data_IF_804750736139
#
_entry.id   IF_804750736139
#
_cell.length_a   1.000
_cell.length_b   1.000
_cell.length_c   1.000
_cell.angle_alpha   90.00
_cell.angle_beta   90.00
_cell.angle_gamma   90.00
#
_symmetry.space_group_name_H-M   'P 1'
#
loop_
_entity.id
_entity.type
_entity.pdbx_description
1 polymer ?
#
# COMPACT_ATOMS: atom_id res chain seq x y z
N UNK A 1 2.16 -41.85 -27.70
CA UNK A 1 2.95 -40.95 -27.54
C UNK A 1 2.61 -39.76 -26.97
N UNK A 2 1.06 -39.37 -27.08
CA UNK A 2 0.79 -37.92 -26.55
C UNK A 2 0.61 -38.33 -24.76
N UNK A 3 0.54 -39.39 -23.88
CA UNK A 3 1.39 -39.10 -22.60
C UNK A 3 2.38 -38.83 -22.12
N UNK A 4 3.32 -39.03 -23.16
CA UNK A 4 4.99 -38.70 -22.94
C UNK A 4 5.13 -37.23 -22.83
N UNK A 5 4.21 -36.69 -23.74
CA UNK A 5 4.74 -34.73 -23.57
C UNK A 5 4.17 -34.40 -22.42
N UNK A 6 2.99 -34.68 -21.89
CA UNK A 6 2.44 -34.14 -20.28
C UNK A 6 3.45 -34.65 -19.81
N UNK A 7 4.46 -35.87 -19.44
CA UNK A 7 5.37 -35.93 -17.93
C UNK A 7 6.40 -34.59 -18.76
N UNK A 8 7.08 -34.33 -19.86
CA UNK A 8 7.95 -33.55 -20.34
C UNK A 8 7.92 -31.89 -19.65
N UNK A 9 6.26 -31.74 -19.69
CA UNK A 9 5.98 -30.35 -19.48
C UNK A 9 6.00 -30.28 -17.87
N UNK A 10 6.14 -31.52 -17.46
CA UNK A 10 6.12 -31.24 -15.31
C UNK A 10 7.43 -30.64 -15.17
N UNK A 11 8.53 -31.08 -16.09
CA UNK A 11 10.14 -31.13 -15.47
C UNK A 11 10.63 -29.81 -15.98
N UNK A 12 9.44 -28.59 -16.56
CA UNK A 12 10.05 -27.24 -16.73
C UNK A 12 9.33 -26.23 -15.96
N UNK A 13 8.85 -26.39 -15.06
CA UNK A 13 8.30 -25.73 -13.80
C UNK A 13 8.91 -24.85 -13.02
N UNK A 14 10.53 -25.02 -13.14
CA UNK A 14 11.55 -24.51 -12.03
C UNK A 14 11.74 -23.40 -12.69
N UNK A 15 11.07 -22.37 -12.59
CA UNK A 15 11.96 -21.11 -12.57
C UNK A 15 12.37 -20.68 -10.97
N UNK A 16 13.79 -20.53 -11.59
CA UNK A 16 14.61 -19.88 -10.38
C UNK A 16 13.86 -18.36 -10.14
N UNK A 17 14.06 -18.37 -9.22
CA UNK A 17 13.43 -16.66 -8.59
C UNK A 17 14.62 -15.68 -8.60
N UNK A 18 15.12 -15.28 -9.59
CA UNK A 18 16.31 -14.28 -9.73
C UNK A 18 15.90 -13.18 -9.27
N UNK A 19 16.75 -12.72 -8.07
CA UNK A 19 16.43 -11.05 -8.02
C UNK A 19 16.61 -10.18 -9.27
N UNK A 20 15.27 -9.39 -9.26
CA UNK A 20 14.97 -8.76 -10.97
C UNK A 20 16.23 -7.49 -10.76
N UNK A 21 17.00 -7.07 -11.56
CA UNK A 21 17.93 -6.03 -11.83
C UNK A 21 17.42 -4.67 -11.40
N UNK A 22 16.04 -4.72 -11.58
CA UNK A 22 15.00 -2.90 -11.70
C UNK A 22 13.82 -3.43 -10.08
N UNK A 23 14.16 -4.43 -8.93
CA UNK A 23 13.87 -4.61 -7.93
C UNK A 23 13.40 -3.13 -7.02
N UNK A 24 12.28 -3.04 -6.36
CA UNK A 24 12.15 -1.98 -5.91
C UNK A 24 12.36 -2.45 -4.71
N UNK A 25 13.29 -1.50 -3.69
CA UNK A 25 13.45 -1.30 -2.07
C UNK A 25 12.69 -1.99 -1.12
N UNK A 26 13.29 -2.82 -0.44
CA UNK A 26 11.55 -2.96 0.52
C UNK A 26 11.06 -1.25 1.24
N UNK A 27 11.75 -0.27 1.47
CA UNK A 27 10.94 1.00 1.37
C UNK A 27 10.48 1.59 0.86
N UNK A 28 10.71 1.36 -0.77
CA UNK A 28 9.90 1.91 -1.78
C UNK A 28 8.62 0.79 -1.70
N UNK A 29 8.59 -0.41 -1.32
CA UNK A 29 7.56 -1.07 -1.49
C UNK A 29 6.22 -0.95 0.09
N UNK A 30 7.48 -0.58 0.77
CA UNK A 30 6.16 -0.01 1.99
C UNK A 30 5.58 0.94 1.40
N UNK A 31 6.45 1.96 0.93
CA UNK A 31 5.51 3.21 0.73
C UNK A 31 4.27 2.88 -0.34
N UNK A 32 4.79 2.23 -1.71
CA UNK A 32 4.07 2.24 -2.90
C UNK A 32 2.85 1.29 -2.41
N UNK A 33 2.37 0.64 -1.44
CA UNK A 33 1.91 -0.23 -0.81
C UNK A 33 1.07 0.47 0.46
N UNK A 34 1.43 1.38 0.88
CA UNK A 34 0.73 2.27 1.74
C UNK A 34 -0.46 3.24 0.80
N UNK A 35 0.20 4.02 -0.41
CA UNK A 35 -0.60 4.76 -1.11
C UNK A 35 -1.61 3.75 -1.84
N UNK A 36 -1.62 2.65 -2.31
CA UNK A 36 -2.45 1.39 -3.05
C UNK A 36 -3.47 1.10 -1.72
N UNK A 37 -3.31 0.83 -0.62
CA UNK A 37 -3.83 0.20 0.67
C UNK A 37 -4.65 1.77 0.78
N UNK A 38 -4.40 3.07 0.75
CA UNK A 38 -5.10 4.51 1.03
C UNK A 38 -6.01 4.63 0.10
N UNK A 39 -5.51 4.47 -1.31
CA UNK A 39 -6.37 4.47 -2.87
C UNK A 39 -7.74 3.35 -2.58
N UNK A 40 -7.56 2.16 -2.58
CA UNK A 40 -8.46 0.95 -2.32
C UNK A 40 -9.65 1.06 -1.00
N UNK A 41 -8.95 1.66 0.01
CA UNK A 41 -9.81 1.99 1.20
C UNK A 41 -10.79 2.88 0.98
N UNK A 42 -10.02 4.04 0.43
CA UNK A 42 -10.85 5.12 -0.34
C UNK A 42 -12.28 5.00 -0.96
N UNK A 43 -12.07 3.53 -2.16
CA UNK A 43 -12.99 3.99 -3.16
C UNK A 43 -14.41 3.13 -2.95
N UNK A 44 -14.17 2.32 -1.24
CA UNK A 44 -15.54 1.63 -1.10
C UNK A 44 -16.59 2.98 0.05
N UNK A 45 -15.47 4.08 -0.09
CA UNK A 45 -16.63 5.52 0.24
C UNK A 45 -17.19 6.22 -0.74
N UNK A 46 -18.53 7.02 -0.55
CA UNK A 46 -19.44 7.69 -1.92
C UNK A 46 -19.08 8.68 -0.97
N UNK A 47 -18.73 9.80 -1.93
CA UNK A 47 -18.41 11.30 -2.00
C UNK A 47 -19.79 12.06 -1.54
N UNK A 48 -19.61 12.77 -0.90
CA UNK A 48 -20.45 13.72 -0.63
C UNK A 48 -19.56 14.83 -1.25
N UNK A 49 -18.38 15.66 -1.88
CA UNK A 49 -18.09 16.49 -2.86
C UNK A 49 -17.53 15.97 -3.88
N UNK A 50 -17.96 17.01 -4.95
CA UNK A 50 -17.77 17.26 -6.39
C UNK A 50 -16.16 16.88 -6.76
N UNK A 51 -15.19 16.24 -5.93
CA UNK A 51 -13.83 16.16 -6.28
C UNK A 51 -13.77 14.74 -6.15
N UNK A 52 -13.83 14.65 -8.10
CA UNK A 52 -13.43 13.48 -8.23
C UNK A 52 -12.16 12.75 -7.40
N UNK A 53 -12.08 11.90 -6.61
CA UNK A 53 -11.13 11.46 -5.81
C UNK A 53 -10.97 10.14 -6.49
N UNK A 54 -12.27 9.56 -6.29
CA UNK A 54 -12.20 7.95 -7.27
C UNK A 54 -11.12 7.73 -8.77
N UNK A 55 -11.05 8.75 -9.51
CA UNK A 55 -10.37 8.30 -10.50
C UNK A 55 -8.89 8.43 -10.62
N UNK A 56 -8.48 8.46 -9.12
CA UNK A 56 -6.46 7.71 -9.21
C UNK A 56 -6.76 6.80 -10.48
N UNK A 57 -6.26 7.10 -11.52
CA UNK A 57 -5.56 5.78 -12.41
C UNK A 57 -4.32 5.29 -11.76
N UNK A 58 -4.20 4.21 -11.92
CA UNK A 58 -3.33 2.87 -11.31
C UNK A 58 -1.89 3.65 -12.08
N UNK A 59 -1.28 4.45 -12.95
CA UNK A 59 -0.89 4.82 -13.75
C UNK A 59 -0.74 6.19 -13.57
N UNK A 60 -1.06 7.00 -12.45
CA UNK A 60 -0.46 8.26 -11.43
C UNK A 60 0.56 7.75 -10.84
N UNK A 61 -0.38 6.45 -10.12
CA UNK A 61 0.49 6.19 -8.72
C UNK A 61 1.69 5.64 -8.78
N UNK A 62 2.12 4.96 -10.35
CA UNK A 62 3.16 4.30 -10.71
C UNK A 62 4.35 5.63 -10.53
N UNK A 63 3.28 6.97 -11.37
CA UNK A 63 4.35 8.16 -11.65
C UNK A 63 5.00 9.04 -10.70
N UNK A 64 3.98 8.52 -9.57
CA UNK A 64 4.69 9.76 -7.97
C UNK A 64 5.37 8.69 -7.23
N UNK A 65 5.73 7.26 -7.30
CA UNK A 65 6.67 6.45 -6.78
C UNK A 65 7.70 6.30 -7.62
N UNK A 66 7.94 6.85 -9.06
CA UNK A 66 8.72 6.87 -9.93
C UNK A 66 9.44 5.56 -10.38
N UNK A 67 7.91 4.79 -10.61
CA UNK A 67 8.34 3.41 -10.89
C UNK A 67 7.37 3.40 -11.76
N UNK A 68 7.68 1.71 -12.64
CA UNK A 68 6.64 1.52 -13.48
C UNK A 68 5.96 0.21 -13.57
N UNK A 69 4.77 -0.34 -13.95
CA UNK A 69 4.06 -1.57 -13.40
C UNK A 69 4.66 -2.87 -13.88
N UNK A 70 5.68 -3.17 -14.17
CA UNK A 70 6.44 -4.05 -14.39
C UNK A 70 7.32 -4.35 -13.60
N UNK A 71 8.15 -3.47 -13.10
CA UNK A 71 8.75 -2.87 -12.31
C UNK A 71 8.13 -3.63 -10.63
N UNK A 72 6.95 -3.02 -10.87
CA UNK A 72 6.63 -3.77 -9.12
C UNK A 72 5.71 -4.83 -9.50
N UNK A 73 5.62 -5.25 -10.67
CA UNK A 73 4.83 -6.28 -10.54
C UNK A 73 5.95 -7.83 -10.84
N UNK A 74 7.16 -7.60 -10.89
CA UNK A 74 8.61 -8.35 -10.39
C UNK A 74 8.75 -8.02 -9.41
N UNK A 75 8.50 -6.98 -8.78
CA UNK A 75 9.22 -6.57 -7.54
C UNK A 75 8.30 -7.33 -6.54
N UNK A 76 7.05 -6.83 -6.37
CA UNK A 76 6.38 -8.26 -5.68
C UNK A 76 5.99 -10.06 -5.74
N UNK A 77 6.56 -10.26 -7.32
CA UNK A 77 6.82 -11.64 -7.37
C UNK A 77 8.03 -11.92 -6.65
N UNK A 78 9.08 -11.34 -6.24
CA UNK A 78 10.58 -12.00 -5.76
C UNK A 78 10.07 -11.53 -4.29
N UNK A 79 9.47 -10.59 -3.78
CA UNK A 79 9.26 -10.86 -2.52
C UNK A 79 8.72 -11.90 -1.96
N UNK A 80 7.48 -11.89 -3.01
CA UNK A 80 5.86 -13.10 -2.32
C UNK A 80 6.87 -14.43 -2.91
N UNK A 81 7.75 -14.82 -3.10
CA UNK A 81 9.09 -16.03 -2.86
C UNK A 81 9.95 -15.95 -2.34
N UNK A 82 9.88 -15.19 -1.22
CA UNK A 82 10.69 -15.03 0.01
C UNK A 82 10.18 -14.17 1.39
N UNK A 83 9.91 -14.95 1.72
CA UNK A 83 8.19 -14.80 2.92
C UNK A 83 9.06 -14.33 3.86
N UNK A 84 10.11 -14.28 4.54
CA UNK A 84 11.14 -13.49 5.89
C UNK A 84 11.34 -11.84 4.97
N UNK A 85 11.38 -11.56 3.95
CA UNK A 85 11.15 -10.44 3.81
C UNK A 85 9.88 -10.19 3.28
N UNK A 86 9.01 -10.40 2.70
CA UNK A 86 7.91 -9.96 2.57
C UNK A 86 7.53 -9.70 4.01
N UNK A 87 7.58 -10.24 4.99
CA UNK A 87 6.73 -10.08 6.33
C UNK A 87 7.21 -9.20 6.99
N UNK A 88 8.69 -8.86 6.95
CA UNK A 88 9.64 -7.04 6.86
C UNK A 88 8.95 -6.44 6.72
N UNK A 89 8.39 -6.41 4.89
CA UNK A 89 7.79 -5.31 4.43
C UNK A 89 6.62 -4.49 4.71
N UNK A 90 5.66 -6.13 5.43
CA UNK A 90 4.22 -6.17 5.66
C UNK A 90 4.37 -5.23 7.03
N UNK A 91 5.02 -5.89 8.09
CA UNK A 91 5.62 -5.48 9.42
C UNK A 91 5.88 -3.94 9.59
N UNK A 92 6.69 -3.66 8.71
CA UNK A 92 6.93 -2.00 8.10
C UNK A 92 5.60 -1.11 7.84
N UNK A 93 5.21 -1.80 6.87
CA UNK A 93 3.71 -1.10 6.60
C UNK A 93 2.51 -0.89 7.17
N UNK A 94 2.48 -2.02 8.27
CA UNK A 94 1.71 -2.25 9.24
C UNK A 94 2.36 -0.39 10.40
N UNK A 95 3.56 -0.87 10.95
CA UNK A 95 3.71 0.20 11.59
C UNK A 95 3.75 1.77 11.35
N UNK A 96 3.68 1.79 9.52
CA UNK A 96 3.52 3.07 8.96
C UNK A 96 1.97 3.63 8.92
N UNK A 97 1.04 2.61 9.11
CA UNK A 97 -0.27 2.72 9.22
C UNK A 97 -0.69 3.58 10.68
N UNK A 98 -0.32 2.32 11.95
CA UNK A 98 -0.03 2.54 13.45
C UNK A 98 -0.05 4.27 13.07
N UNK A 99 1.53 4.67 13.26
CA UNK A 99 1.97 5.87 12.99
C UNK A 99 0.70 7.02 12.37
N UNK A 100 0.31 6.79 11.17
CA UNK A 100 -0.40 8.00 10.78
C UNK A 100 -2.07 7.73 11.50
N UNK A 101 -2.32 6.33 11.37
CA UNK A 101 -3.61 6.57 12.54
C UNK A 101 -3.79 7.12 13.64
N UNK A 102 -2.45 7.28 14.60
CA UNK A 102 -2.71 7.55 15.84
C UNK A 102 -1.97 9.20 15.78
N UNK A 103 -1.59 9.89 14.69
CA UNK A 103 -0.85 11.47 14.72
C UNK A 103 -2.81 11.66 14.44
N UNK A 104 -3.41 11.22 13.97
CA UNK A 104 -4.82 11.55 13.33
C UNK A 104 -5.68 11.78 14.39
N UNK A 105 -5.50 10.80 15.91
CA UNK A 105 -6.30 10.29 16.44
C UNK A 105 -5.91 11.26 17.83
N UNK A 106 -4.54 11.94 17.67
CA UNK A 106 -3.87 12.67 18.55
C UNK A 106 -4.55 14.51 18.08
N UNK A 107 -4.40 14.60 16.61
CA UNK A 107 -5.08 16.00 16.10
C UNK A 107 -6.71 15.95 16.08
N UNK A 108 -7.62 15.18 16.07
CA UNK A 108 -8.76 15.17 16.48
C UNK A 108 -9.21 15.54 17.97
N UNK A 109 -8.47 14.71 18.83
CA UNK A 109 -8.42 14.58 20.26
C UNK A 109 -7.99 16.10 20.66
N UNK A 110 -7.03 16.96 20.18
CA UNK A 110 -6.71 18.01 20.17
C UNK A 110 -7.75 19.62 19.91
N UNK A 111 -7.98 19.15 18.76
CA UNK A 111 -9.28 19.38 17.97
C UNK A 111 -10.60 20.26 19.26
N UNK A 112 -11.33 18.80 19.48
CA UNK A 112 -12.22 18.25 20.36
C UNK A 112 -12.32 19.21 21.80
N UNK A 113 -10.90 18.98 22.34
CA UNK A 113 -10.32 19.69 24.01
C UNK A 113 -10.37 21.24 23.25
N UNK A 114 -10.01 21.97 22.20
CA UNK A 114 -9.85 23.29 22.27
C UNK A 114 -11.56 23.65 21.94
N UNK A 115 -12.42 22.90 21.18
CA UNK A 115 -13.82 23.33 21.14
C UNK A 115 -14.62 23.81 22.54
N UNK A 116 -14.40 22.44 23.36
CA UNK A 116 -14.89 22.38 24.10
C UNK A 116 -14.76 23.21 25.43
N UNK A 117 -13.06 23.75 25.61
CA UNK A 117 -13.02 24.96 26.27
C UNK A 117 -13.38 26.09 25.69
N UNK A 118 -13.62 26.49 24.71
CA UNK A 118 -14.10 27.87 24.00
C UNK A 118 -15.81 27.40 24.22
N UNK A 119 -16.31 26.36 24.11
CA UNK A 119 -17.92 26.59 24.61
C UNK A 119 -18.16 27.06 26.19
N UNK A 120 -17.16 26.38 27.18
CA UNK A 120 -16.90 26.92 28.38
C UNK A 120 -16.72 28.22 28.50
N UNK A 121 -16.06 28.89 28.07
CA UNK A 121 -15.61 30.51 27.95
C UNK A 121 -16.53 31.72 27.76
N UNK A 122 -17.80 30.73 26.58
CA UNK A 122 -18.59 31.90 26.23
C UNK A 122 -20.31 32.01 27.04
N UNK A 123 -20.14 30.56 27.98
CA UNK A 123 -21.37 30.60 29.30
C UNK A 123 -21.10 31.14 30.45
N UNK A 124 -19.52 31.73 30.50
CA UNK A 124 -19.38 32.60 31.42
C UNK A 124 -19.16 34.43 31.39
N UNK A 125 -19.68 34.78 29.99
CA UNK A 125 -19.31 36.36 29.79
C UNK A 125 -21.07 36.72 29.63
#
# INVERSE_FOLDING_TARGET
MKRFLIIILIFFSCSENSKPDNLMTEQQMVDFLFDVNIINSSRSFRNISDLNYYNIKDTLLYKIHNIDSLQFAESNFYYSTNPELYLKIYSSLQKKMISVRDSIELELKSKSNFQENKSIDIDQS
#
